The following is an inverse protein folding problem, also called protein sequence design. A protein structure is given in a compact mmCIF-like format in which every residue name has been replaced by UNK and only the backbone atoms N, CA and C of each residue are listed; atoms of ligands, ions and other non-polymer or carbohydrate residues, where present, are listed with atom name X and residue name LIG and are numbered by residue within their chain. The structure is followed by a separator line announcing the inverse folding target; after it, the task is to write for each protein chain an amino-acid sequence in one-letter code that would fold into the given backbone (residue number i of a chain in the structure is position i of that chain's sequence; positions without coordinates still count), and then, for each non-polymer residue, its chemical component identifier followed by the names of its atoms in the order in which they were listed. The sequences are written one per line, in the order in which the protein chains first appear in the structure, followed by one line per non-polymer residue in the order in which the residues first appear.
data_IF_755216938105
#
_entry.id   IF_755216938105
#
_cell.length_a   1.000
_cell.length_b   1.000
_cell.length_c   1.000
_cell.angle_alpha   90.00
_cell.angle_beta   90.00
_cell.angle_gamma   90.00
#
_symmetry.space_group_name_H-M   'P 1'
#
loop_
_entity.id
_entity.type
_entity.pdbx_description
1 polymer ?
#
# COMPACT_ATOMS: atom_id res chain seq x y z
N UNK A 1 7.39 1.02 -5.68
CA UNK A 1 6.16 0.48 -4.83
C UNK A 1 4.98 1.37 -5.82
N UNK A 2 4.10 0.64 -6.11
CA UNK A 2 2.96 1.01 -6.98
C UNK A 2 1.78 1.22 -5.60
N UNK A 3 1.80 2.82 -5.76
CA UNK A 3 0.85 3.50 -4.95
C UNK A 3 -0.72 3.16 -4.95
N UNK A 4 -1.33 2.28 -4.82
CA UNK A 4 -2.84 2.25 -5.52
C UNK A 4 -3.84 3.21 -4.67
N UNK A 5 -3.45 3.88 -4.72
CA UNK A 5 -3.82 5.77 -4.40
C UNK A 5 -4.09 6.65 -5.62
N UNK A 6 -5.30 6.83 -6.50
CA UNK A 6 -5.38 8.15 -6.81
C UNK A 6 -4.16 8.96 -6.77
N UNK A 7 -3.89 9.50 -8.43
CA UNK A 7 -2.25 10.83 -8.01
C UNK A 7 -2.55 11.97 -7.48
N UNK A 8 -4.14 12.40 -7.07
CA UNK A 8 -4.45 13.57 -7.04
C UNK A 8 -5.35 13.45 -5.68
N UNK A 9 -4.47 12.69 -4.73
CA UNK A 9 -5.08 12.70 -3.70
C UNK A 9 -4.05 12.98 -3.07
N UNK A 10 -4.19 14.43 -2.04
CA UNK A 10 -3.62 14.69 -0.87
C UNK A 10 -4.03 14.04 0.40
N UNK A 11 -2.96 14.36 1.49
CA UNK A 11 -2.46 13.29 2.80
C UNK A 11 -4.30 13.93 3.63
N UNK A 12 -4.49 15.21 3.37
CA UNK A 12 -5.45 15.66 3.72
C UNK A 12 -7.07 15.33 3.40
N UNK A 13 -7.34 14.79 2.34
CA UNK A 13 -8.75 14.57 1.08
C UNK A 13 -9.09 13.39 2.51
N UNK A 14 -8.17 12.72 3.35
CA UNK A 14 -8.67 11.56 4.06
C UNK A 14 -10.49 11.81 4.37
N UNK A 15 -11.09 12.97 4.98
CA UNK A 15 -11.94 13.21 5.55
C UNK A 15 -12.98 13.87 4.57
N UNK A 16 -12.61 14.16 3.43
CA UNK A 16 -13.74 14.14 1.89
C UNK A 16 -14.88 13.02 1.85
N UNK A 17 -15.61 13.30 2.36
CA UNK A 17 -17.19 12.37 2.00
C UNK A 17 -17.01 12.51 0.59
N UNK A 18 -17.37 13.62 -0.13
CA UNK A 18 -17.55 13.22 -1.58
C UNK A 18 -17.17 12.07 -2.65
N UNK A 19 -15.86 11.70 -2.12
CA UNK A 19 -14.85 10.12 -3.01
C UNK A 19 -15.24 9.37 -2.77
N UNK A 20 -16.09 8.74 -1.31
CA UNK A 20 -15.95 7.31 -0.34
C UNK A 20 -17.15 6.82 -0.83
N UNK A 21 -18.35 7.40 -1.68
CA UNK A 21 -19.20 6.59 -1.07
C UNK A 21 -19.95 5.37 -1.95
N UNK A 22 -19.58 4.90 -3.54
CA UNK A 22 -20.51 4.00 -4.06
C UNK A 22 -19.19 3.11 -4.61
N UNK A 23 -17.99 3.17 -4.86
CA UNK A 23 -16.82 2.71 -5.73
C UNK A 23 -16.15 1.82 -5.17
N UNK A 24 -16.14 0.92 -3.47
CA UNK A 24 -15.79 0.32 -2.87
C UNK A 24 -16.00 -1.00 -2.40
N UNK A 25 -17.46 -0.76 -2.33
CA UNK A 25 -17.91 -2.20 -1.87
C UNK A 25 -17.99 -3.28 -2.24
N UNK A 26 -17.09 -4.44 -2.08
CA UNK A 26 -16.47 -5.90 -2.54
C UNK A 26 -18.15 -6.44 -3.03
N UNK A 27 -18.65 -6.86 -4.04
CA UNK A 27 -19.93 -7.27 -4.24
C UNK A 27 -20.42 -8.47 -3.92
N UNK A 28 -19.33 -9.48 -3.61
CA UNK A 28 -19.73 -10.68 -2.97
C UNK A 28 -19.51 -11.05 -1.51
N UNK A 29 -20.98 -10.50 -1.20
CA UNK A 29 -21.28 -10.39 0.71
C UNK A 29 -21.82 -12.22 0.99
N UNK A 30 -22.06 -12.92 0.19
CA UNK A 30 -23.24 -13.70 0.22
C UNK A 30 -22.16 -15.15 0.63
N UNK A 31 -21.32 -15.38 0.95
CA UNK A 31 -20.53 -17.01 1.59
C UNK A 31 -20.40 -16.28 3.35
N UNK A 32 -20.31 -18.02 3.58
CA UNK A 32 -19.99 -17.87 4.97
C UNK A 32 -19.02 -17.19 5.30
N UNK A 33 -18.71 -15.87 5.86
CA UNK A 33 -18.46 -14.63 6.79
C UNK A 33 -17.07 -15.92 7.79
N UNK A 34 -16.13 -16.43 7.07
CA UNK A 34 -15.19 -16.60 8.20
C UNK A 34 -15.12 -15.54 8.88
N UNK A 35 -14.96 -15.40 9.70
CA UNK A 35 -14.27 -13.64 10.85
C UNK A 35 -12.70 -13.14 10.50
N UNK A 36 -12.62 -13.23 9.17
CA UNK A 36 -11.41 -12.42 8.34
C UNK A 36 -10.98 -11.40 9.76
N UNK A 37 -9.78 -11.70 10.43
CA UNK A 37 -9.71 -10.27 11.17
C UNK A 37 -9.47 -9.03 10.42
N UNK A 38 -10.87 -8.39 11.33
CA UNK A 38 -11.08 -6.87 10.79
C UNK A 38 -12.42 -6.79 10.50
N UNK A 39 -12.89 -8.07 9.79
CA UNK A 39 -14.05 -8.28 9.22
C UNK A 39 -15.45 -7.42 10.12
N UNK A 40 -16.88 -7.27 9.77
CA UNK A 40 -17.80 -6.68 10.52
C UNK A 40 -17.92 -4.94 10.20
N UNK A 41 -19.03 -4.49 10.51
CA UNK A 41 -19.12 -3.30 11.18
C UNK A 41 -18.30 -2.38 11.86
N UNK A 42 -17.71 -1.16 11.33
CA UNK A 42 -16.81 -0.69 12.38
C UNK A 42 -17.23 0.72 12.39
N UNK A 43 -16.45 1.70 13.32
CA UNK A 43 -17.38 2.93 13.82
C UNK A 43 -17.09 4.01 12.45
N UNK A 44 -16.53 3.42 11.18
CA UNK A 44 -16.30 4.10 10.12
C UNK A 44 -17.45 4.45 9.66
N UNK A 45 -18.67 3.08 9.47
CA UNK A 45 -19.45 2.85 8.91
C UNK A 45 -20.69 3.58 9.59
N UNK A 46 -20.66 3.45 10.66
CA UNK A 46 -22.41 3.95 11.98
C UNK A 46 -21.81 5.88 11.77
N UNK A 47 -20.30 6.28 11.98
CA UNK A 47 -20.49 7.82 11.71
C UNK A 47 -19.02 7.67 10.47
N UNK A 48 -20.04 7.97 9.45
CA UNK A 48 -19.11 8.51 7.90
C UNK A 48 -18.24 10.00 8.05
N UNK A 49 -19.29 10.98 8.76
CA UNK A 49 -18.44 11.72 8.77
C UNK A 49 -17.41 12.17 10.10
N UNK A 50 -16.84 11.65 10.92
CA UNK A 50 -16.01 11.93 11.92
C UNK A 50 -15.00 11.79 11.67
N UNK A 51 -14.18 12.88 11.75
CA UNK A 51 -12.49 12.76 12.04
C UNK A 51 -11.48 11.47 11.91
N UNK A 52 -10.98 11.67 10.78
CA UNK A 52 -10.18 10.30 10.50
C UNK A 52 -8.86 10.53 11.11
N UNK A 53 -8.54 10.19 12.27
CA UNK A 53 -7.01 10.21 12.67
C UNK A 53 -6.05 8.73 12.34
N UNK A 54 -6.59 8.14 11.22
CA UNK A 54 -5.51 7.37 11.15
C UNK A 54 -4.45 7.42 10.49
N UNK A 55 -4.47 8.63 9.84
CA UNK A 55 -2.75 9.13 9.08
C UNK A 55 -1.70 8.99 10.10
N UNK A 56 -2.55 9.28 11.23
CA UNK A 56 -1.25 9.92 11.97
C UNK A 56 -0.76 8.12 12.93
N UNK A 57 -1.05 7.40 12.16
CA UNK A 57 -0.55 6.03 12.45
C UNK A 57 0.07 5.48 11.42
N UNK A 58 0.37 6.05 10.74
CA UNK A 58 0.69 5.26 8.72
C UNK A 58 2.22 5.57 9.25
N UNK A 59 2.94 4.41 8.70
CA UNK A 59 4.41 3.97 8.73
C UNK A 59 4.59 3.91 10.32
N UNK A 60 4.28 3.28 10.97
CA UNK A 60 4.84 3.60 12.20
C UNK A 60 6.15 2.16 12.21
N UNK A 61 7.32 2.37 13.03
CA UNK A 61 8.13 1.27 13.29
C UNK A 61 7.65 0.00 13.84
N UNK A 62 6.79 -0.25 13.95
CA UNK A 62 5.99 -1.53 14.29
C UNK A 62 5.43 -2.18 13.24
N UNK A 63 5.90 -1.56 11.77
CA UNK A 63 5.36 -2.28 10.60
C UNK A 63 6.69 -1.99 10.00
N UNK A 64 7.96 -2.13 9.96
CA UNK A 64 9.29 -1.58 9.44
C UNK A 64 9.51 -3.06 9.42
N UNK A 65 9.75 -3.56 8.64
CA UNK A 65 10.75 -4.84 8.81
C UNK A 65 12.30 -4.62 8.88
N UNK A 66 13.01 -3.67 8.62
CA UNK A 66 14.08 -3.31 8.01
C UNK A 66 14.63 -2.91 9.71
N UNK A 67 13.66 -2.08 10.58
CA UNK A 67 14.46 -2.00 11.96
C UNK A 67 14.94 -0.74 11.97
N UNK A 68 14.48 -0.20 13.11
CA UNK A 68 14.82 1.53 13.60
C UNK A 68 16.38 1.71 13.03
N UNK A 69 17.49 0.69 13.37
CA UNK A 69 18.98 1.24 13.27
C UNK A 69 19.09 1.29 11.66
N UNK A 70 18.20 0.87 10.57
CA UNK A 70 18.55 0.66 9.01
C UNK A 70 18.58 2.06 8.76
N UNK A 71 19.83 2.33 7.48
CA UNK A 71 19.71 3.55 7.30
C UNK A 71 19.83 3.35 5.63
N UNK A 72 18.97 4.04 4.89
CA UNK A 72 18.57 3.24 3.54
C UNK A 72 19.55 4.11 2.86
N UNK A 73 20.03 5.65 3.09
CA UNK A 73 21.20 6.69 2.46
C UNK A 73 22.05 6.05 2.35
N UNK A 74 22.85 5.28 3.56
CA UNK A 74 23.81 4.71 3.83
C UNK A 74 23.98 3.25 3.21
N UNK A 75 23.01 2.33 2.74
CA UNK A 75 22.83 1.06 2.15
C UNK A 75 23.08 1.55 0.66
N UNK A 76 22.64 2.40 0.36
CA UNK A 76 22.22 2.88 -1.38
C UNK A 76 23.44 3.34 -1.72
N UNK A 77 24.55 4.34 -0.69
CA UNK A 77 25.74 4.70 -0.95
C UNK A 77 26.74 3.15 -1.64
N UNK A 78 26.47 2.23 -0.53
CA UNK A 78 27.34 1.40 -1.08
C UNK A 78 26.92 0.07 -1.68
N UNK A 79 26.19 0.33 -2.85
CA UNK A 79 25.25 -0.31 -3.90
C UNK A 79 25.85 -0.43 -4.97
N UNK A 80 26.77 -1.54 -5.78
CA UNK A 80 26.83 -0.97 -7.34
C UNK A 80 25.96 -0.93 -8.10
N UNK A 81 25.89 0.05 -8.69
CA UNK A 81 24.71 0.61 -9.64
C UNK A 81 25.00 -0.06 -11.09
N UNK A 82 26.31 0.21 -11.25
CA UNK A 82 26.61 0.01 -12.82
C UNK A 82 25.86 -2.02 -12.62
N UNK A 83 26.24 -2.82 -11.84
CA UNK A 83 25.89 -3.92 -11.69
C UNK A 83 24.33 -4.31 -11.65
N UNK A 84 23.46 -3.52 -10.88
CA UNK A 84 22.43 -3.18 -10.83
C UNK A 84 21.75 -2.69 -12.30
N UNK A 85 22.07 -1.91 -12.93
CA UNK A 85 21.71 -1.53 -14.02
C UNK A 85 21.88 -2.77 -15.12
N UNK A 86 23.16 -2.91 -15.59
CA UNK A 86 23.60 -3.94 -16.24
C UNK A 86 22.27 -5.48 -16.02
N UNK A 87 22.43 -5.88 -15.01
CA UNK A 87 21.30 -6.56 -14.47
C UNK A 87 19.93 -6.21 -14.71
N UNK A 88 19.24 -5.36 -14.74
CA UNK A 88 17.99 -4.73 -15.38
C UNK A 88 17.97 -5.14 -16.49
N UNK A 89 18.82 -4.46 -17.69
CA UNK A 89 18.81 -4.78 -18.94
C UNK A 89 18.92 -6.21 -19.39
N UNK A 90 19.41 -7.32 -18.47
CA UNK A 90 20.05 -8.12 -18.87
C UNK A 90 18.23 -9.11 -18.58
N UNK A 91 17.76 -8.83 -17.58
CA UNK A 91 16.27 -9.05 -17.14
C UNK A 91 14.92 -8.97 -18.48
N UNK A 92 15.30 -7.18 -19.07
CA UNK A 92 14.10 -7.20 -20.04
C UNK A 92 14.34 -8.05 -21.15
N UNK A 93 15.54 -8.88 -21.38
CA UNK A 93 15.81 -10.14 -22.33
C UNK A 93 15.04 -11.25 -21.78
N UNK A 94 15.27 -11.35 -20.78
CA UNK A 94 15.28 -12.63 -20.38
C UNK A 94 13.65 -12.89 -19.63
N UNK A 95 12.96 -13.84 -20.81
CA UNK A 95 11.60 -14.28 -20.68
C UNK A 95 11.42 -14.85 -19.65
N UNK A 96 10.52 -15.24 -19.05
CA UNK A 96 9.73 -16.05 -17.88
C UNK A 96 8.88 -16.74 -18.22
N UNK A 97 8.53 -18.04 -18.13
CA UNK A 97 7.33 -18.52 -18.74
C UNK A 97 5.97 -18.77 -18.16
N UNK A 98 5.88 -18.25 -16.86
CA UNK A 98 4.70 -17.94 -16.23
C UNK A 98 4.38 -15.89 -16.55
N UNK A 99 5.11 -15.49 -17.16
CA UNK A 99 5.12 -13.96 -17.71
C UNK A 99 5.94 -13.64 -18.92
N UNK A 100 5.62 -14.34 -20.00
CA UNK A 100 6.52 -14.17 -21.54
C UNK A 100 6.75 -12.95 -21.87
N UNK A 101 8.04 -12.15 -22.07
CA UNK A 101 8.30 -10.80 -22.60
C UNK A 101 8.00 -10.68 -24.10
#
# INVERSE_FOLDING_TARGET
MEYNGSPDTTVWDVNDESKVNTVGKCPFTSGALNKSAGGGTRNRDWWPSQLKLNILRQHSSLSDPMGNEFNYAEGFKTLDLAEVKKAIFDLMTTSQDWWPA
#
